data_IF_576549008477
#
_entry.id   IF_576549008477
#
_cell.length_a   1.000
_cell.length_b   1.000
_cell.length_c   1.000
_cell.angle_alpha   90.00
_cell.angle_beta   90.00
_cell.angle_gamma   90.00
#
_symmetry.space_group_name_H-M   'P 1'
#
loop_
_entity.id
_entity.type
_entity.pdbx_description
1 polymer ?
#
# COMPACT_ATOMS: atom_id res chain seq x y z
N UNK A 1 37.82 20.61 9.14
CA UNK A 1 37.31 19.49 8.76
C UNK A 1 36.35 18.64 9.15
N UNK A 2 34.74 18.88 9.69
CA UNK A 2 33.81 17.98 9.89
C UNK A 2 32.65 18.82 9.24
N UNK A 3 31.88 17.88 8.20
CA UNK A 3 30.93 18.93 7.79
C UNK A 3 29.51 18.01 8.04
N UNK A 4 28.96 18.86 8.56
CA UNK A 4 27.92 18.84 9.58
C UNK A 4 26.78 18.40 8.41
N UNK A 5 26.06 16.93 9.27
CA UNK A 5 25.27 16.28 8.15
C UNK A 5 23.36 16.51 8.46
N UNK A 6 23.33 17.42 9.33
CA UNK A 6 21.80 17.98 9.73
C UNK A 6 20.82 18.60 9.27
N UNK A 7 21.65 18.99 8.53
CA UNK A 7 20.77 20.53 7.56
C UNK A 7 19.77 20.34 6.36
N UNK A 8 19.94 19.08 5.93
CA UNK A 8 19.16 18.48 4.68
C UNK A 8 17.91 17.93 4.63
N UNK A 9 17.32 17.93 5.63
CA UNK A 9 15.98 17.03 6.08
C UNK A 9 14.74 18.37 5.67
N UNK A 10 14.94 19.88 5.30
CA UNK A 10 14.22 20.85 5.31
C UNK A 10 14.33 21.74 3.99
N UNK A 11 13.63 20.81 2.91
CA UNK A 11 13.30 21.41 1.12
C UNK A 11 11.72 20.81 0.82
N UNK A 12 10.94 20.14 1.85
CA UNK A 12 9.38 19.77 1.27
C UNK A 12 8.55 20.84 1.52
N UNK A 13 8.34 21.98 1.99
CA UNK A 13 7.46 22.56 2.80
C UNK A 13 7.45 23.98 2.14
N UNK A 14 8.16 24.43 1.00
CA UNK A 14 8.34 25.49 0.91
C UNK A 14 7.70 26.15 -0.17
N UNK A 15 6.18 25.82 -1.04
CA UNK A 15 5.96 25.87 -2.43
C UNK A 15 4.42 26.09 -2.41
N UNK A 16 4.20 27.25 -1.67
CA UNK A 16 2.57 28.30 -1.82
C UNK A 16 3.09 29.43 -2.48
N UNK A 17 3.04 29.34 -3.51
CA UNK A 17 2.74 30.63 -4.29
C UNK A 17 3.00 30.94 -6.19
N UNK A 18 1.60 31.03 -6.50
CA UNK A 18 1.45 31.70 -7.67
C UNK A 18 2.49 31.59 -9.08
N UNK A 19 1.75 31.03 -10.14
CA UNK A 19 2.44 32.28 -11.62
C UNK A 19 1.45 31.75 -12.03
N UNK A 20 0.88 33.21 -12.38
CA UNK A 20 -0.03 33.67 -13.45
C UNK A 20 1.16 34.12 -14.66
N UNK A 21 0.87 34.11 -15.85
CA UNK A 21 0.81 34.94 -16.68
C UNK A 21 2.21 34.28 -17.32
N UNK A 22 1.20 33.30 -18.80
CA UNK A 22 1.98 33.05 -19.57
C UNK A 22 2.33 33.52 -21.08
N UNK A 23 3.12 34.80 -21.13
CA UNK A 23 3.26 35.43 -22.52
C UNK A 23 3.70 34.87 -23.34
N UNK A 24 2.73 34.97 -24.43
CA UNK A 24 2.32 34.33 -25.85
C UNK A 24 3.24 35.14 -26.75
N UNK A 25 4.45 34.86 -27.69
CA UNK A 25 5.15 35.36 -28.82
C UNK A 25 4.55 35.43 -29.64
N UNK A 26 4.07 36.67 -30.52
CA UNK A 26 3.70 36.42 -31.89
C UNK A 26 4.58 36.08 -33.08
N UNK A 27 4.52 35.15 -33.74
CA UNK A 27 5.07 34.74 -34.93
C UNK A 27 4.59 35.02 -36.08
N UNK A 28 4.63 35.13 -37.09
CA UNK A 28 4.17 35.46 -38.11
C UNK A 28 5.25 34.87 -39.19
N UNK A 29 4.50 33.82 -40.39
CA UNK A 29 5.71 33.80 -41.57
C UNK A 29 5.37 32.21 -42.08
N UNK A 30 4.44 32.26 -42.92
CA UNK A 30 4.82 31.31 -44.33
C UNK A 30 3.99 30.14 -44.36
N UNK A 31 3.16 30.01 -44.86
CA UNK A 31 3.06 28.97 -45.31
C UNK A 31 3.53 27.51 -46.53
N UNK A 32 3.72 26.28 -46.09
CA UNK A 32 4.16 25.06 -46.72
C UNK A 32 3.11 24.08 -47.07
N UNK A 33 2.23 23.94 -47.64
CA UNK A 33 1.14 22.80 -48.11
C UNK A 33 2.66 21.51 -48.61
N UNK A 34 2.32 20.79 -47.35
CA UNK A 34 3.10 18.93 -47.47
C UNK A 34 1.68 18.24 -47.06
N UNK A 35 0.92 17.74 -48.21
CA UNK A 35 -0.31 16.42 -47.76
C UNK A 35 0.99 15.58 -47.61
N UNK A 36 1.40 15.54 -45.94
CA UNK A 36 1.49 14.21 -45.21
C UNK A 36 0.05 13.64 -44.79
N UNK A 37 0.11 12.27 -45.15
CA UNK A 37 -0.95 11.36 -44.76
C UNK A 37 -0.14 10.47 -43.30
N UNK A 38 -1.15 11.73 -42.33
CA UNK A 38 -0.67 11.27 -40.79
C UNK A 38 -1.25 9.68 -40.29
N UNK A 39 -0.90 9.10 -40.13
CA UNK A 39 -1.18 7.59 -39.47
C UNK A 39 -1.32 8.26 -38.39
N UNK A 40 -2.64 8.78 -37.41
CA UNK A 40 -2.17 9.28 -35.71
C UNK A 40 -2.95 7.97 -35.28
N UNK A 41 -1.29 7.67 -34.95
CA UNK A 41 -1.74 6.70 -33.91
C UNK A 41 -2.15 7.14 -32.41
N UNK A 42 -3.25 7.25 -32.38
CA UNK A 42 -4.51 7.21 -30.95
C UNK A 42 -3.44 6.94 -30.16
N UNK A 43 -2.77 7.34 -28.87
CA UNK A 43 -2.27 6.31 -28.15
C UNK A 43 -3.75 6.23 -27.18
N UNK A 44 -3.63 4.51 -27.10
CA UNK A 44 -4.63 3.55 -26.61
C UNK A 44 -5.23 4.20 -25.21
N UNK A 45 -6.65 4.95 -25.40
CA UNK A 45 -7.21 5.12 -24.29
C UNK A 45 -6.90 4.13 -23.05
N UNK A 46 -5.95 4.62 -22.08
CA UNK A 46 -5.75 3.74 -20.58
C UNK A 46 -7.33 3.84 -20.38
N UNK A 47 -8.15 2.34 -19.86
CA UNK A 47 -9.37 2.37 -19.45
C UNK A 47 -9.21 3.07 -17.68
N UNK A 48 -9.94 3.98 -17.35
CA UNK A 48 -9.47 4.12 -16.03
C UNK A 48 -10.34 2.76 -15.25
N UNK A 49 -9.20 2.37 -14.26
CA UNK A 49 -9.31 1.54 -13.26
C UNK A 49 -10.74 1.32 -12.84
N UNK A 50 -11.70 0.17 -13.16
CA UNK A 50 -13.05 0.09 -12.19
C UNK A 50 -12.50 -0.50 -10.49
N UNK A 51 -12.14 0.71 -9.79
CA UNK A 51 -12.19 0.14 -8.75
C UNK A 51 -12.94 -0.67 -7.79
N UNK A 52 -14.09 -0.14 -8.13
CA UNK A 52 -15.51 -1.18 -7.69
C UNK A 52 -15.47 -2.85 -8.17
N UNK A 53 -15.14 -3.14 -9.13
CA UNK A 53 -14.70 -4.59 -9.37
C UNK A 53 -13.52 -4.45 -10.27
N UNK A 54 -12.31 -4.80 -9.75
CA UNK A 54 -10.46 -4.62 -10.93
C UNK A 54 -10.72 -6.11 -11.24
N UNK A 55 -10.38 -6.39 -12.07
CA UNK A 55 -10.40 -7.40 -12.79
C UNK A 55 -8.71 -8.09 -13.33
N UNK A 56 -7.92 -7.50 -13.10
CA UNK A 56 -6.61 -7.99 -12.79
C UNK A 56 -5.95 -7.54 -11.73
N UNK A 57 -4.76 -7.80 -11.90
CA UNK A 57 -3.50 -7.73 -10.68
C UNK A 57 -2.98 -5.68 -11.08
N UNK A 58 -2.91 -5.71 -12.56
CA UNK A 58 -2.75 -4.08 -12.60
C UNK A 58 -3.95 -3.21 -12.09
N UNK A 59 -5.09 -3.39 -12.37
CA UNK A 59 -6.68 -2.79 -12.09
C UNK A 59 -6.35 -2.77 -10.65
N UNK A 60 -5.69 -3.79 -9.73
CA UNK A 60 -5.83 -3.77 -7.53
C UNK A 60 -4.56 -2.80 -7.92
N UNK A 61 -3.46 -2.63 -8.45
CA UNK A 61 -2.45 -1.66 -8.29
C UNK A 61 -3.04 0.04 -8.29
N UNK A 62 -3.63 0.20 -9.56
CA UNK A 62 -4.18 1.33 -10.21
C UNK A 62 -5.18 1.72 -9.19
N UNK A 63 -5.98 0.62 -8.40
CA UNK A 63 -6.84 1.24 -7.23
C UNK A 63 -6.63 1.83 -5.59
N UNK A 64 -4.99 1.23 -5.60
CA UNK A 64 -4.43 0.95 -4.45
C UNK A 64 -3.30 2.50 -4.45
N UNK A 65 -2.90 2.84 -5.70
CA UNK A 65 -2.95 4.48 -6.48
C UNK A 65 -3.72 5.37 -5.97
N UNK A 66 -5.14 4.86 -6.59
CA UNK A 66 -6.09 5.77 -6.51
C UNK A 66 -6.69 5.84 -4.96
N UNK A 67 -6.17 4.98 -4.14
CA UNK A 67 -6.74 5.19 -2.54
C UNK A 67 -5.38 5.66 -2.13
N UNK A 68 -4.02 5.77 -2.23
CA UNK A 68 -3.04 6.63 -1.65
C UNK A 68 -3.43 7.76 -2.04
N UNK A 69 -3.84 8.47 -3.34
CA UNK A 69 -3.81 9.85 -3.65
C UNK A 69 -5.34 10.58 -2.85
N UNK A 70 -6.07 9.49 -2.76
CA UNK A 70 -7.50 9.81 -2.24
C UNK A 70 -7.20 10.06 -0.67
N UNK A 71 -6.90 9.08 -0.03
CA UNK A 71 -6.20 9.46 1.09
C UNK A 71 -4.98 10.66 1.68
N UNK A 72 -4.04 10.98 0.88
CA UNK A 72 -3.14 12.29 0.83
C UNK A 72 -4.19 13.35 0.80
N UNK A 73 -4.74 13.07 -0.18
CA UNK A 73 -5.49 14.64 -0.22
C UNK A 73 -6.46 14.81 0.56
N UNK A 74 -7.75 14.06 1.26
CA UNK A 74 -8.54 14.13 2.17
C UNK A 74 -7.77 14.42 3.56
N UNK A 75 -6.42 13.90 4.55
CA UNK A 75 -5.73 14.63 5.30
C UNK A 75 -5.54 15.54 4.93
N UNK A 76 -4.67 16.21 3.71
CA UNK A 76 -4.39 17.82 3.56
C UNK A 76 -5.83 18.50 3.91
N UNK A 77 -6.77 17.86 3.43
CA UNK A 77 -8.09 18.73 3.87
C UNK A 77 -8.49 18.97 4.68
N UNK A 78 -8.28 17.90 5.99
CA UNK A 78 -9.23 18.18 7.15
C UNK A 78 -7.62 18.97 8.36
N UNK A 79 -6.86 18.76 7.56
CA UNK A 79 -5.27 19.60 8.20
C UNK A 79 -6.16 20.93 8.27
N UNK A 80 -6.27 21.12 6.84
CA UNK A 80 -6.61 23.02 6.84
C UNK A 80 -7.63 23.38 7.17
N UNK A 81 -8.46 22.73 7.72
CA UNK A 81 -9.70 22.65 8.10
C UNK A 81 -9.85 23.03 9.69
N UNK A 82 -9.10 22.11 10.57
CA UNK A 82 -8.23 21.81 12.22
C UNK A 82 -7.48 23.41 11.70
N UNK A 83 -6.67 23.41 10.97
CA UNK A 83 -5.39 24.45 11.43
C UNK A 83 -5.82 25.68 11.07
N UNK A 84 -7.12 26.34 10.35
CA UNK A 84 -7.82 27.27 10.23
C UNK A 84 -8.55 27.67 11.19
N UNK A 85 -8.80 27.16 12.22
CA UNK A 85 -9.50 27.13 13.40
C UNK A 85 -8.74 27.38 14.83
N UNK A 86 -7.22 27.05 14.36
CA UNK A 86 -6.52 27.17 15.61
C UNK A 86 -5.93 28.72 15.28
N UNK A 87 -5.55 29.30 16.84
CA UNK A 87 -4.52 30.64 16.85
C UNK A 87 -3.06 30.61 16.63
N UNK A 88 -2.02 31.03 16.65
CA UNK A 88 -0.40 31.17 16.05
C UNK A 88 -0.22 30.02 16.87
N UNK A 89 0.18 29.80 18.02
CA UNK A 89 0.49 29.16 19.26
C UNK A 89 0.01 27.29 19.06
N UNK A 90 -1.15 27.07 18.34
CA UNK A 90 -2.28 25.82 18.04
C UNK A 90 -1.74 25.45 16.39
N UNK A 91 -1.62 27.08 15.83
CA UNK A 91 -1.13 26.44 14.45
C UNK A 91 0.14 25.49 14.38
N UNK A 92 1.42 26.24 15.36
CA UNK A 92 2.38 25.92 15.71
C UNK A 92 2.54 24.65 15.82
N UNK A 93 1.91 24.23 17.01
CA UNK A 93 1.46 22.88 17.76
C UNK A 93 1.42 21.66 16.36
N UNK A 94 -0.07 21.98 16.08
CA UNK A 94 -0.47 21.06 15.04
C UNK A 94 0.50 20.55 13.71
N UNK A 95 1.34 21.50 13.51
CA UNK A 95 2.24 21.72 12.64
C UNK A 95 3.63 20.56 13.34
N UNK A 96 4.14 21.18 14.48
CA UNK A 96 4.76 19.47 14.97
C UNK A 96 4.05 18.66 14.73
N UNK A 97 3.17 18.18 15.29
CA UNK A 97 2.40 17.18 15.74
C UNK A 97 2.26 16.51 13.97
N UNK A 98 2.13 17.02 12.83
CA UNK A 98 1.74 16.44 11.86
C UNK A 98 3.25 15.97 11.51
N UNK A 99 4.41 16.38 11.35
CA UNK A 99 5.58 16.40 11.12
C UNK A 99 6.44 15.05 12.40
N UNK A 100 5.82 15.09 13.29
CA UNK A 100 6.16 13.95 14.52
C UNK A 100 5.29 12.44 13.62
N UNK A 101 3.84 12.81 13.32
CA UNK A 101 2.99 11.56 12.93
C UNK A 101 3.77 11.62 11.22
N UNK A 102 4.47 11.86 10.37
CA UNK A 102 4.74 11.61 9.15
C UNK A 102 6.16 10.63 9.22
N UNK A 103 6.97 11.06 10.63
CA UNK A 103 8.17 10.76 11.02
C UNK A 103 7.59 9.02 11.42
N UNK A 104 6.76 8.79 12.39
CA UNK A 104 6.22 7.39 12.87
C UNK A 104 5.47 6.64 11.35
N UNK A 105 4.97 7.42 10.97
CA UNK A 105 4.15 6.71 9.60
C UNK A 105 5.31 5.97 8.66
N UNK A 106 6.14 6.74 8.06
CA UNK A 106 7.43 6.38 7.67
C UNK A 106 8.53 5.51 8.40
N UNK A 107 8.86 5.52 9.79
CA UNK A 107 9.44 4.96 10.25
C UNK A 107 8.91 2.93 10.10
N UNK A 108 7.25 3.49 10.74
CA UNK A 108 6.14 1.84 11.00
C UNK A 108 6.42 1.54 9.44
N UNK A 109 6.03 1.91 8.43
CA UNK A 109 5.64 1.32 7.00
C UNK A 109 7.31 1.25 6.70
N UNK A 110 8.47 0.93 6.95
CA UNK A 110 10.12 0.82 6.57
C UNK A 110 9.86 1.78 5.50
N UNK A 111 9.05 3.25 5.06
CA UNK A 111 9.67 3.70 4.27
C UNK A 111 11.28 4.35 4.13
N UNK A 112 12.05 4.72 3.24
CA UNK A 112 13.17 5.61 2.83
C UNK A 112 12.72 6.97 2.23
N UNK A 113 12.46 8.43 3.41
CA UNK A 113 12.03 9.20 3.00
C UNK A 113 13.14 10.32 2.29
N UNK A 114 13.63 9.89 1.12
CA UNK A 114 14.46 11.19 0.47
C UNK A 114 13.87 11.49 -0.38
N UNK A 115 12.91 11.28 -1.16
CA UNK A 115 12.58 11.57 -1.97
C UNK A 115 11.35 12.97 -1.86
N UNK A 116 11.21 14.59 -2.33
CA UNK A 116 10.84 15.57 -1.60
C UNK A 116 9.68 15.89 -3.32
N UNK A 117 9.89 15.29 -4.39
CA UNK A 117 8.52 15.23 -5.09
C UNK A 117 7.61 14.68 -4.87
N UNK A 118 6.32 14.86 -4.98
CA UNK A 118 5.05 14.76 -4.61
C UNK A 118 5.02 13.13 -5.60
N UNK A 119 4.99 13.35 -6.45
CA UNK A 119 4.69 12.71 -7.78
C UNK A 119 5.53 11.22 -7.77
N UNK A 120 6.50 11.54 -8.07
CA UNK A 120 7.96 10.47 -7.41
C UNK A 120 7.77 9.55 -6.20
N UNK A 121 7.79 10.20 -5.28
CA UNK A 121 7.26 9.78 -3.71
C UNK A 121 5.74 8.76 -3.83
N UNK A 122 4.69 8.94 -4.71
CA UNK A 122 3.19 8.52 -4.90
C UNK A 122 4.04 7.00 -5.80
N UNK A 123 5.15 7.08 -6.82
CA UNK A 123 5.44 6.15 -7.61
C UNK A 123 6.27 5.55 -7.05
N UNK A 124 7.12 5.96 -5.85
CA UNK A 124 8.30 4.66 -4.92
C UNK A 124 7.49 3.80 -4.69
N UNK A 125 6.46 4.40 -3.72
CA UNK A 125 5.68 3.81 -2.45
C UNK A 125 4.92 2.49 -3.38
N UNK A 126 4.40 3.05 -4.45
CA UNK A 126 3.03 1.98 -5.06
C UNK A 126 3.75 1.01 -5.93
N UNK A 127 5.32 1.15 -5.57
CA UNK A 127 6.14 0.08 -6.28
C UNK A 127 6.40 -0.93 -5.15
N UNK A 128 5.95 -1.03 -3.72
CA UNK A 128 5.91 -1.36 -2.65
C UNK A 128 4.55 -2.04 -2.46
N UNK A 129 3.50 -2.43 -2.29
CA UNK A 129 2.37 -2.87 -2.05
C UNK A 129 2.10 -3.18 -0.83
N UNK A 130 2.35 -4.24 0.09
CA UNK A 130 2.66 -4.00 1.22
C UNK A 130 3.01 -2.52 2.30
N UNK A 131 3.82 -1.70 1.67
CA UNK A 131 4.04 -0.73 2.32
C UNK A 131 3.10 0.77 1.98
N UNK A 132 2.55 0.52 0.70
CA UNK A 132 1.59 1.33 0.18
C UNK A 132 0.49 1.25 0.90
N UNK A 133 -0.58 -0.10 1.52
CA UNK A 133 -1.22 -0.32 2.07
C UNK A 133 -0.86 0.14 3.44
N UNK A 134 0.34 0.42 4.18
CA UNK A 134 0.68 0.76 5.39
C UNK A 134 0.22 2.03 5.82
N UNK A 135 0.93 3.16 4.52
CA UNK A 135 0.62 4.37 4.45
C UNK A 135 -0.40 4.72 4.21
N UNK A 136 -1.53 4.08 3.00
CA UNK A 136 -3.33 4.04 3.35
C UNK A 136 -3.88 4.16 4.75
N UNK A 137 -3.61 3.32 5.26
CA UNK A 137 -3.65 2.70 6.63
C UNK A 137 -3.83 4.18 7.80
N UNK A 138 -1.98 4.47 7.61
CA UNK A 138 -1.73 5.37 8.86
C UNK A 138 -2.49 6.88 8.38
N UNK A 139 -2.98 7.16 7.06
CA UNK A 139 -2.92 8.42 6.48
C UNK A 139 -4.62 8.76 7.06
N UNK A 140 -5.37 7.64 6.51
CA UNK A 140 -6.75 7.65 7.08
C UNK A 140 -7.27 7.69 9.03
N UNK A 141 -6.46 6.90 9.51
CA UNK A 141 -6.20 6.84 11.03
C UNK A 141 -6.11 7.94 11.72
N UNK A 142 -4.80 9.28 10.78
CA UNK A 142 -5.05 10.62 11.05
C UNK A 142 -5.56 11.33 10.64
N UNK A 143 -6.54 11.50 9.68
CA UNK A 143 -7.31 12.06 8.89
C UNK A 143 -8.44 11.80 9.95
N UNK A 144 -8.80 10.71 10.17
CA UNK A 144 -10.23 10.52 11.49
C UNK A 144 -9.95 11.11 12.75
N UNK A 145 -8.40 11.11 13.29
CA UNK A 145 -8.05 11.99 14.54
C UNK A 145 -8.41 13.26 14.62
N UNK A 146 -7.94 14.08 13.39
CA UNK A 146 -8.09 15.27 13.21
C UNK A 146 -9.40 15.86 13.13
N UNK A 147 -10.16 14.97 12.03
CA UNK A 147 -11.47 15.13 12.12
C UNK A 147 -12.43 14.95 13.84
N UNK A 148 -11.76 13.84 14.64
CA UNK A 148 -12.26 13.74 16.03
C UNK A 148 -11.68 14.94 16.62
N UNK A 149 -9.95 15.47 17.01
CA UNK A 149 -10.18 16.73 17.56
C UNK A 149 -10.80 17.98 17.13
N UNK A 150 -10.91 18.24 15.84
CA UNK A 150 -12.23 19.48 15.42
C UNK A 150 -13.52 19.07 16.08
N UNK A 151 -13.94 18.17 16.44
CA UNK A 151 -15.60 18.12 16.87
C UNK A 151 -15.29 18.15 18.12
N UNK A 152 -13.96 18.34 19.37
CA UNK A 152 -13.83 18.79 20.18
C UNK A 152 -14.40 17.58 21.14
N UNK A 153 -14.07 16.10 20.51
CA UNK A 153 -13.77 14.92 21.27
C UNK A 153 -12.02 14.75 21.81
N UNK A 154 -12.42 14.35 22.26
CA UNK A 154 -10.56 14.07 22.62
C UNK A 154 -10.07 13.23 22.06
N UNK A 155 -9.10 13.88 21.53
CA UNK A 155 -7.96 12.78 20.58
C UNK A 155 -8.40 11.25 21.11
N UNK A 156 -8.18 10.06 20.67
CA UNK A 156 -8.37 9.14 20.33
C UNK A 156 -7.01 9.00 20.85
N UNK A 157 -7.06 7.90 22.09
CA UNK A 157 -5.35 8.33 22.65
C UNK A 157 -4.66 7.61 21.90
N UNK A 158 -3.73 8.07 21.48
CA UNK A 158 -2.31 8.41 21.00
C UNK A 158 -1.78 6.53 21.64
N UNK A 159 -2.44 5.44 20.65
CA UNK A 159 -1.68 4.13 21.05
C UNK A 159 -0.45 4.14 21.36
N UNK A 160 0.05 4.18 22.36
CA UNK A 160 1.63 3.95 22.55
C UNK A 160 2.35 3.44 22.12
N UNK A 161 3.16 3.75 21.73
CA UNK A 161 4.18 3.11 20.67
C UNK A 161 4.56 1.48 21.16
N UNK A 162 4.69 1.15 22.07
CA UNK A 162 4.37 -0.03 23.15
C UNK A 162 3.39 -1.04 22.49
N UNK A 163 1.94 -0.81 22.11
CA UNK A 163 0.96 -1.18 21.66
C UNK A 163 0.77 -1.18 20.38
N UNK A 164 1.79 -1.05 19.26
CA UNK A 164 1.66 -0.88 17.92
C UNK A 164 1.34 -2.23 17.63
N UNK A 165 0.54 -3.34 17.81
CA UNK A 165 -0.55 -3.63 17.06
C UNK A 165 0.16 -4.26 15.72
N UNK A 166 1.05 -4.77 15.85
CA UNK A 166 1.87 -6.41 15.11
C UNK A 166 0.06 -7.28 15.04
N UNK A 167 0.03 -7.29 15.65
CA UNK A 167 -2.13 -8.31 16.16
C UNK A 167 -2.76 -7.45 14.80
N UNK A 168 -2.76 -6.26 15.05
CA UNK A 168 -4.12 -5.73 14.96
C UNK A 168 -4.45 -5.26 13.25
N UNK A 169 -3.04 -4.96 12.40
CA UNK A 169 -3.37 -4.75 11.18
C UNK A 169 -2.25 -5.53 10.13
N UNK A 170 -1.59 -6.59 10.60
CA UNK A 170 -0.74 -7.28 10.17
C UNK A 170 -0.58 -8.51 10.44
N UNK A 171 -0.22 -9.57 10.02
CA UNK A 171 -0.11 -11.04 10.71
C UNK A 171 1.33 -11.11 9.56
N UNK A 172 2.56 -10.97 10.28
CA UNK A 172 3.84 -11.53 10.08
C UNK A 172 4.54 -12.74 10.32
N UNK A 173 4.71 -13.39 9.50
CA UNK A 173 5.69 -15.12 10.08
C UNK A 173 6.87 -14.19 10.57
N UNK A 174 7.52 -15.66 10.72
CA UNK A 174 9.29 -14.91 11.38
C UNK A 174 9.79 -14.56 9.58
N UNK A 175 11.31 -14.02 10.04
CA UNK A 175 11.77 -13.65 8.80
C UNK A 175 12.77 -14.97 8.60
N UNK A 176 13.26 -15.06 7.03
CA UNK A 176 13.52 -16.21 6.33
C UNK A 176 14.51 -15.87 5.35
N UNK A 177 15.68 -16.25 5.32
CA UNK A 177 15.99 -15.68 3.68
C UNK A 177 16.69 -17.25 2.74
N UNK A 178 16.35 -17.84 2.96
CA UNK A 178 16.41 -19.55 2.28
C UNK A 178 15.84 -20.61 2.48
N UNK A 179 15.74 -21.33 1.81
CA UNK A 179 14.52 -22.35 1.64
C UNK A 179 13.01 -22.06 1.44
N UNK A 180 12.49 -23.34 0.53
CA UNK A 180 11.16 -22.93 0.45
C UNK A 180 10.25 -23.25 1.18
N UNK A 181 9.03 -22.18 1.69
CA UNK A 181 8.46 -22.04 2.28
C UNK A 181 7.07 -21.41 2.31
N UNK A 182 5.99 -22.49 2.81
CA UNK A 182 4.49 -22.38 2.01
C UNK A 182 3.71 -21.92 3.29
N UNK A 183 2.52 -21.26 3.63
CA UNK A 183 1.77 -20.58 4.11
C UNK A 183 0.47 -20.34 3.67
N UNK A 184 -0.76 -20.40 4.52
CA UNK A 184 -2.12 -19.95 3.53
C UNK A 184 -2.77 -18.53 4.37
N UNK A 185 -3.66 -18.15 3.79
CA UNK A 185 -4.68 -17.29 4.58
C UNK A 185 -5.90 -17.69 3.80
N UNK A 186 -6.77 -17.52 4.90
CA UNK A 186 -8.18 -17.57 4.94
C UNK A 186 -8.51 -16.23 5.11
N UNK A 187 -9.22 -15.90 4.02
CA UNK A 187 -10.10 -14.45 3.91
C UNK A 187 -11.51 -14.85 3.96
N UNK A 188 -12.91 -14.50 4.23
CA UNK A 188 -13.98 -14.33 3.88
C UNK A 188 -14.25 -12.68 3.32
N UNK A 189 -13.96 -12.47 1.93
CA UNK A 189 -13.88 -11.46 1.00
C UNK A 189 -15.07 -10.58 1.55
N UNK A 190 -16.28 -11.41 0.77
CA UNK A 190 -17.29 -10.47 1.45
C UNK A 190 -18.03 -10.05 2.42
N UNK A 191 -17.79 -10.74 3.40
CA UNK A 191 -18.05 -10.31 4.79
C UNK A 191 -17.12 -9.21 5.59
N UNK A 192 -15.59 -9.42 4.84
CA UNK A 192 -14.77 -8.12 4.80
C UNK A 192 -15.51 -6.56 4.32
N UNK A 193 -15.61 -7.17 2.50
CA UNK A 193 -16.43 -6.00 2.17
C UNK A 193 -17.44 -5.53 2.43
N UNK A 194 -18.04 -6.12 3.20
CA UNK A 194 -19.60 -5.39 4.60
C UNK A 194 -19.03 -4.23 4.96
N UNK A 195 -17.54 -4.65 5.88
CA UNK A 195 -17.70 -4.26 6.95
C UNK A 195 -16.90 -2.61 7.14
N UNK A 196 -15.93 -2.49 5.71
CA UNK A 196 -15.33 -1.95 5.54
C UNK A 196 -14.55 -2.13 3.97
N UNK A 197 -14.19 -1.23 3.19
CA UNK A 197 -13.21 -0.66 1.58
C UNK A 197 -12.12 -1.04 2.29
N UNK A 198 -11.16 -2.18 2.00
CA UNK A 198 -10.55 -2.50 2.51
C UNK A 198 -9.27 -3.28 1.30
N UNK A 199 -7.68 -2.36 1.57
CA UNK A 199 -6.64 -3.12 0.76
C UNK A 199 -6.58 -3.97 1.52
N UNK A 200 -6.35 -5.48 1.14
CA UNK A 200 -5.46 -6.37 1.78
C UNK A 200 -4.32 -6.74 0.78
N UNK A 201 -2.92 -6.92 1.61
CA UNK A 201 -1.91 -7.65 0.99
C UNK A 201 -1.64 -8.65 1.59
N UNK A 202 -1.40 -9.78 0.81
CA UNK A 202 -0.87 -11.06 1.34
C UNK A 202 0.26 -11.05 0.25
N UNK A 203 1.15 -11.50 0.68
CA UNK A 203 2.25 -12.11 0.00
C UNK A 203 3.84 -11.96 0.94
N UNK A 204 5.01 -11.74 0.44
CA UNK A 204 6.45 -11.75 1.12
C UNK A 204 6.75 -10.47 0.99
N UNK A 205 7.15 -9.87 1.98
CA UNK A 205 7.74 -8.71 2.23
C UNK A 205 9.29 -8.79 2.27
N UNK A 206 10.27 -7.73 1.39
CA UNK A 206 11.93 -7.96 1.76
C UNK A 206 12.04 -6.11 1.62
N UNK A 207 13.42 -6.23 2.02
CA UNK A 207 14.01 -4.74 1.08
C UNK A 207 13.61 -4.43 0.25
N UNK A 208 13.48 -5.32 -1.21
CA UNK A 208 13.89 -4.94 -2.31
C UNK A 208 12.25 -4.67 -2.85
N UNK A 209 11.34 -5.27 -1.76
CA UNK A 209 9.91 -4.62 -2.55
C UNK A 209 8.93 -6.05 -2.16
N UNK A 210 7.65 -5.65 -2.58
CA UNK A 210 6.46 -6.90 -2.06
C UNK A 210 6.55 -7.54 -2.81
N UNK A 211 5.41 -8.93 -2.72
CA UNK A 211 5.56 -9.85 -3.82
C UNK A 211 4.36 -10.85 -3.38
N UNK A 212 3.19 -10.53 -4.07
CA UNK A 212 1.73 -11.23 -4.67
C UNK A 212 0.66 -10.80 -3.95
N UNK A 213 -0.34 -11.11 -4.08
CA UNK A 213 -1.59 -11.04 -4.18
C UNK A 213 -1.91 -9.01 -3.61
N UNK A 214 -2.46 -8.65 -3.87
CA UNK A 214 -3.28 -7.68 -3.70
C UNK A 214 -5.04 -7.35 -3.75
N UNK A 215 -5.74 -7.22 -2.69
CA UNK A 215 -7.06 -7.69 -3.04
C UNK A 215 -7.71 -6.04 -2.34
N UNK A 216 -8.14 -5.74 -3.73
CA UNK A 216 -9.32 -4.54 -3.24
C UNK A 216 -11.01 -4.61 -3.06
N UNK A 217 -10.93 -4.73 -1.34
CA UNK A 217 -12.30 -5.10 -1.46
C UNK A 217 -13.44 -3.80 -0.86
N UNK A 218 -14.48 -3.64 -1.95
CA UNK A 218 -15.18 -2.73 -2.27
C UNK A 218 -16.68 -3.40 -1.33
N UNK A 219 -17.75 -2.36 -1.68
CA UNK A 219 -18.59 -2.98 -0.25
C UNK A 219 -19.68 -3.62 -1.47
N UNK A 220 -19.41 -3.03 -2.80
CA UNK A 220 -20.36 -4.13 -4.37
C UNK A 220 -19.68 -5.39 -4.20
N UNK A 221 -18.84 -5.38 -3.72
CA UNK A 221 -18.15 -7.19 -3.27
C UNK A 221 -18.51 -7.97 -2.01
N UNK A 222 -20.03 -7.29 -1.43
CA UNK A 222 -20.09 -7.86 -0.30
C UNK A 222 -20.62 -9.70 -1.03
N UNK A 223 -20.73 -10.00 -1.68
CA UNK A 223 -21.39 -11.46 -2.49
C UNK A 223 -19.88 -12.12 -2.47
N UNK A 224 -18.59 -12.01 -2.68
CA UNK A 224 -18.14 -12.75 -2.82
C UNK A 224 -17.10 -13.43 -1.69
N UNK A 225 -17.21 -15.10 -1.99
CA UNK A 225 -17.15 -16.12 -1.35
C UNK A 225 -15.75 -15.85 -0.46
N UNK A 226 -15.83 -16.57 0.34
CA UNK A 226 -14.70 -17.12 1.41
C UNK A 226 -13.56 -17.87 0.43
N UNK A 227 -12.31 -17.30 0.73
CA UNK A 227 -11.03 -18.10 -0.11
C UNK A 227 -10.33 -18.50 0.54
N UNK A 228 -9.48 -19.79 -0.03
CA UNK A 228 -8.33 -20.16 0.95
C UNK A 228 -7.20 -19.32 0.06
N UNK A 229 -5.92 -18.23 0.50
CA UNK A 229 -4.80 -18.08 -0.84
C UNK A 229 -3.92 -19.12 0.19
N UNK A 230 -2.23 -19.68 -0.62
CA UNK A 230 -1.62 -20.43 -0.31
C UNK A 230 -0.64 -19.57 -1.04
N UNK A 231 0.54 -19.55 -0.15
CA UNK A 231 1.87 -18.67 -0.87
C UNK A 231 2.89 -20.05 -0.65
N UNK A 232 3.38 -20.61 -1.28
CA UNK A 232 4.77 -20.87 -2.09
C UNK A 232 6.02 -20.16 -2.38
N UNK A 233 6.79 -20.22 -1.53
CA UNK A 233 8.02 -19.12 -1.90
C UNK A 233 9.07 -19.90 -1.53
N UNK A 234 9.89 -19.77 -2.87
CA UNK A 234 11.48 -20.52 -3.06
C UNK A 234 12.78 -19.14 -2.73
N UNK A 235 13.17 -19.49 -1.82
CA UNK A 235 14.27 -18.23 -1.94
C UNK A 235 15.64 -18.62 -2.07
N UNK A 236 15.91 -19.85 -2.72
CA UNK A 236 17.07 -20.78 -2.97
C UNK A 236 16.80 -20.42 -4.73
N UNK A 237 16.12 -20.57 -4.94
CA UNK A 237 15.30 -20.34 -6.64
C UNK A 237 15.38 -19.38 -7.24
N UNK A 238 14.45 -18.41 -6.43
CA UNK A 238 13.81 -16.67 -6.11
C UNK A 238 12.07 -17.22 -7.30
N UNK A 239 11.58 -17.55 -6.71
CA UNK A 239 10.06 -17.86 -6.95
C UNK A 239 9.37 -17.81 -6.19
N UNK A 240 8.02 -17.35 -6.63
CA UNK A 240 6.81 -17.36 -5.42
C UNK A 240 5.54 -17.80 -6.03
N UNK A 241 4.85 -18.63 -5.80
CA UNK A 241 3.51 -19.00 -6.37
C UNK A 241 2.71 -18.90 -5.53
N UNK A 242 1.38 -18.74 -6.30
CA UNK A 242 0.09 -18.02 -5.92
C UNK A 242 -1.36 -19.57 -5.66
N UNK A 243 -1.64 -19.44 -4.80
CA UNK A 243 -2.87 -20.55 -4.99
C UNK A 243 -4.04 -20.19 -4.46
N UNK A 244 -5.30 -20.50 -5.06
CA UNK A 244 -6.56 -19.71 -4.90
C UNK A 244 -7.29 -21.22 -4.81
N UNK A 245 -7.69 -21.75 -3.57
CA UNK A 245 -8.97 -22.74 -3.35
C UNK A 245 -8.59 -23.72 -3.84
N UNK A 246 -7.15 -24.33 -3.89
CA UNK A 246 -6.69 -25.62 -4.31
C UNK A 246 -5.93 -25.35 -5.98
N UNK A 247 -6.11 -24.18 -6.36
CA UNK A 247 -6.36 -24.15 -8.11
C UNK A 247 -4.51 -23.23 -7.47
N UNK A 248 -3.39 -23.54 -8.31
CA UNK A 248 -2.51 -23.09 -8.85
C UNK A 248 -2.43 -21.65 -9.89
N UNK A 249 -1.95 -20.33 -9.66
CA UNK A 249 -1.83 -19.35 -10.66
C UNK A 249 -1.42 -20.24 -11.69
N UNK A 250 -0.73 -18.93 -12.78
CA UNK A 250 -0.02 -19.20 -13.87
C UNK A 250 0.98 -20.45 -14.05
N UNK A 251 1.27 -20.71 -12.94
CA UNK A 251 2.10 -22.09 -12.89
C UNK A 251 2.10 -23.07 -11.74
N UNK A 252 2.56 -24.00 -11.33
CA UNK A 252 2.92 -25.02 -9.58
C UNK A 252 4.26 -24.63 -9.58
N UNK A 253 4.22 -25.08 -7.97
CA UNK A 253 5.96 -25.02 -7.33
C UNK A 253 6.71 -26.11 -8.52
N UNK A 254 7.88 -25.89 -9.12
CA UNK A 254 8.97 -26.60 -9.38
C UNK A 254 8.86 -26.49 -11.23
N UNK A 255 7.63 -25.85 -11.35
CA UNK A 255 7.34 -25.26 -12.79
C UNK A 255 7.93 -23.93 -13.41
N UNK A 256 8.42 -23.88 -14.62
CA UNK A 256 8.53 -22.15 -14.75
C UNK A 256 7.45 -21.46 -15.01
N UNK A 257 7.42 -20.02 -14.55
CA UNK A 257 6.60 -18.65 -14.80
C UNK A 257 5.29 -18.16 -13.39
N UNK A 258 6.50 -19.07 -11.93
CA UNK A 258 6.09 -18.01 -10.85
C UNK A 258 6.01 -16.70 -11.08
N UNK A 259 6.31 -15.82 -10.13
CA UNK A 259 6.88 -14.33 -9.77
C UNK A 259 8.12 -14.50 -9.64
N UNK A 260 8.95 -13.96 -10.04
CA UNK A 260 10.50 -13.75 -9.57
C UNK A 260 10.32 -12.48 -8.50
N UNK A 261 11.37 -12.93 -7.57
CA UNK A 261 11.80 -12.47 -6.47
C UNK A 261 13.04 -13.01 -6.53
N UNK A 262 13.70 -11.67 -5.53
CA UNK A 262 14.87 -11.67 -4.69
C UNK A 262 15.15 -13.25 -4.36
N UNK A 263 16.54 -13.53 -4.40
CA UNK A 263 17.07 -14.54 -3.89
C UNK A 263 17.97 -14.48 -2.31
N UNK A 264 17.91 -15.08 -1.25
CA UNK A 264 18.81 -14.91 -0.12
C UNK A 264 18.92 -14.05 0.43
N UNK A 265 17.36 -13.23 0.20
CA UNK A 265 17.11 -12.13 1.35
C UNK A 265 16.46 -11.95 2.33
N UNK A 266 16.51 -11.47 3.18
CA UNK A 266 15.42 -11.27 4.73
C UNK A 266 14.16 -10.98 4.11
N UNK A 267 13.23 -12.12 4.32
CA UNK A 267 12.13 -11.90 3.76
C UNK A 267 10.99 -12.24 4.83
N UNK A 268 9.65 -11.42 4.93
CA UNK A 268 8.68 -12.16 5.90
C UNK A 268 7.55 -12.39 4.99
N UNK A 269 6.68 -13.75 5.08
CA UNK A 269 5.33 -13.82 4.68
C UNK A 269 4.13 -13.43 5.53
N UNK A 270 3.49 -13.08 5.14
CA UNK A 270 1.96 -12.40 5.35
C UNK A 270 1.20 -11.82 5.18
N UNK A 271 0.36 -10.89 5.74
CA UNK A 271 -0.91 -10.64 5.15
C UNK A 271 -1.10 -9.11 6.06
N UNK A 272 -0.73 -8.07 5.37
CA UNK A 272 -1.05 -6.35 5.59
C UNK A 272 -2.08 -5.77 5.18
N UNK A 273 -3.17 -4.76 6.38
CA UNK A 273 -4.68 -4.60 5.86
C UNK A 273 -4.62 -2.55 6.13
N UNK A 274 -5.67 -2.45 5.40
CA UNK A 274 -5.76 -0.62 5.28
C UNK A 274 -6.97 -0.50 6.42
N UNK A 275 -7.42 -1.65 6.93
CA UNK A 275 -8.15 -1.35 8.09
C UNK A 275 -8.26 -2.41 8.91
N UNK A 276 -8.30 -1.86 10.53
CA UNK A 276 -7.96 -2.94 11.76
C UNK A 276 -9.08 -4.59 11.35
N UNK A 277 -7.71 -5.05 11.76
CA UNK A 277 -8.30 -6.60 11.52
C UNK A 277 -8.90 -7.21 12.51
N UNK A 278 -8.66 -6.46 13.90
CA UNK A 278 -8.77 -7.00 15.34
C UNK A 278 -10.22 -7.86 15.00
N UNK A 279 -11.34 -7.12 14.45
CA UNK A 279 -12.58 -7.24 14.69
C UNK A 279 -12.80 -8.84 13.50
N UNK A 280 -11.92 -8.47 12.42
CA UNK A 280 -11.77 -9.80 11.60
C UNK A 280 -11.89 -10.85 11.89
N UNK A 281 -10.28 -10.88 12.88
CA UNK A 281 -9.63 -12.27 13.06
C UNK A 281 -10.34 -12.59 14.43
N UNK A 282 -11.53 -11.69 15.01
CA UNK A 282 -12.03 -12.15 16.10
C UNK A 282 -13.17 -13.19 15.71
N UNK A 283 -13.81 -12.96 14.61
CA UNK A 283 -15.18 -13.22 13.97
C UNK A 283 -14.38 -14.28 13.08
N UNK A 284 -13.10 -14.60 12.30
CA UNK A 284 -12.98 -16.06 11.81
C UNK A 284 -12.84 -15.30 10.74
N UNK A 285 -13.14 -14.16 9.83
CA UNK A 285 -13.30 -13.55 8.71
C UNK A 285 -11.91 -13.90 7.93
N UNK A 286 -10.50 -13.36 9.11
CA UNK A 286 -9.33 -13.46 8.53
C UNK A 286 -8.22 -14.34 9.09
N UNK A 287 -7.64 -15.10 8.76
CA UNK A 287 -6.93 -15.92 9.63
C UNK A 287 -5.47 -15.94 8.22
N UNK A 288 -4.01 -15.97 8.63
CA UNK A 288 -2.75 -16.48 7.80
C UNK A 288 -2.58 -17.81 9.24
N UNK A 289 -2.68 -18.92 8.31
CA UNK A 289 -1.52 -20.32 8.71
C UNK A 289 -0.08 -20.94 8.47
N UNK A 290 0.75 -19.91 9.39
CA UNK A 290 2.25 -20.31 8.88
C UNK A 290 2.62 -22.20 9.31
N UNK A 291 1.36 -22.87 9.85
CA UNK A 291 1.95 -24.41 10.15
C UNK A 291 1.61 -24.74 11.20
N UNK A 292 1.01 -24.11 11.77
CA UNK A 292 0.70 -24.10 13.58
C UNK A 292 -0.88 -25.25 13.34
N UNK A 293 -1.35 -25.31 12.42
CA UNK A 293 -2.33 -26.37 12.59
C UNK A 293 -2.43 -27.06 10.66
N UNK A 294 -2.91 -27.64 10.78
CA UNK A 294 -3.12 -28.45 9.05
C UNK A 294 -3.25 -27.53 8.24
N UNK A 295 -2.55 -27.78 7.15
CA UNK A 295 -3.10 -26.72 5.90
C UNK A 295 -4.36 -27.04 5.32
N UNK A 296 -5.47 -26.72 5.00
CA UNK A 296 -6.19 -26.59 3.71
C UNK A 296 -5.66 -27.68 2.76
N UNK A 297 -4.84 -27.03 2.28
CA UNK A 297 -4.54 -27.92 0.76
C UNK A 297 -3.41 -28.57 1.18
N UNK A 298 -2.38 -29.43 -0.10
CA UNK A 298 -1.42 -30.20 0.43
C UNK A 298 -0.41 -29.29 0.10
N UNK A 299 0.92 -29.49 0.75
CA UNK A 299 2.54 -28.68 0.97
C UNK A 299 2.84 -28.85 -0.43
N UNK A 300 3.42 -28.25 -1.51
CA UNK A 300 3.88 -28.32 -2.38
C UNK A 300 5.04 -29.57 -2.04
N UNK A 301 5.71 -30.62 -2.55
CA UNK A 301 7.17 -30.97 -2.86
C UNK A 301 8.58 -29.88 -2.35
N UNK A 302 8.71 -30.76 -1.57
CA UNK A 302 9.88 -29.57 -1.12
C UNK A 302 10.14 -28.23 -0.56
N UNK A 303 8.40 -27.96 0.03
CA UNK A 303 8.42 -26.92 0.71
C UNK A 303 7.84 -27.37 2.35
N UNK A 304 7.70 -26.32 3.54
CA UNK A 304 7.99 -26.77 4.72
C UNK A 304 6.96 -24.90 5.49
N UNK A 305 6.48 -25.67 5.98
CA UNK A 305 5.75 -24.91 6.93
C UNK A 305 6.74 -23.64 7.63
N UNK A 306 6.12 -22.75 7.52
CA UNK A 306 6.82 -21.42 8.24
C UNK A 306 6.97 -21.44 10.09
N UNK A 307 6.35 -22.48 10.52
CA UNK A 307 6.28 -22.46 12.02
C UNK A 307 7.86 -22.09 12.44
#
# INVERSE_FOLDING_TARGET
MTCNVWERIVAGLSWINMFAGVHRPIVRGAALLTLSLGIVLHPGATRAANCDQPASEEEQVQCLGADLRRTDAEINRVYGEVRSKLDDAGKLALRNEQRAWLKRRDETCGLDNKESDREKWFQAILANRAKTVCVVRFTNERSAQLAAEQAGKAPAPEVPAATASGDLYEIWGKPVSTGKWYVEATIDMGAVAKRAETALFFGAESQEGSYGPLMQLRHNRANEPKHVLGLAVDLDGGWLYTRVDGSWGKSAPGQTGGLQIPVRLPTVMGLTSSVSMAGLIKDGLVSVNFGERPFVYAVPDGYKPLK
#
